data_IF_379105293469
#
_entry.id   IF_379105293469
#
_cell.length_a   1.000
_cell.length_b   1.000
_cell.length_c   1.000
_cell.angle_alpha   90.00
_cell.angle_beta   90.00
_cell.angle_gamma   90.00
#
_symmetry.space_group_name_H-M   'P 1'
#
loop_
_entity.id
_entity.type
_entity.pdbx_description
1 polymer ?
#
# COMPACT_ATOMS: atom_id res chain seq x y z
N UNK A 1 11.47 18.30 11.45
CA UNK A 1 10.18 17.61 11.23
C UNK A 1 9.50 18.01 9.95
N UNK A 2 8.97 17.04 9.30
CA UNK A 2 8.58 16.76 7.79
C UNK A 2 6.88 17.03 7.82
N UNK A 3 6.05 17.76 7.76
CA UNK A 3 5.10 17.43 7.05
C UNK A 3 4.61 16.77 5.96
N UNK A 4 4.12 15.69 6.39
CA UNK A 4 3.98 14.59 5.18
C UNK A 4 2.73 14.22 4.51
N UNK A 5 1.79 15.29 4.02
CA UNK A 5 0.16 14.98 4.07
C UNK A 5 0.35 13.80 2.49
N UNK A 6 -1.58 13.64 2.92
CA UNK A 6 -2.21 13.05 1.96
C UNK A 6 -1.48 11.52 1.92
N UNK A 7 -1.32 10.88 2.64
CA UNK A 7 -0.95 9.33 2.70
C UNK A 7 -1.89 8.12 1.93
N UNK A 8 -3.20 8.69 2.39
CA UNK A 8 -4.36 7.38 2.29
C UNK A 8 -5.09 7.90 0.45
N UNK A 9 -4.44 9.11 -0.04
CA UNK A 9 -5.21 8.97 -1.26
C UNK A 9 -3.71 9.98 -2.67
N UNK A 10 -3.01 10.68 -2.27
CA UNK A 10 -2.08 10.82 -2.88
C UNK A 10 -0.43 10.53 -2.67
N UNK A 11 -0.31 9.65 -1.90
CA UNK A 11 0.96 9.35 -1.09
C UNK A 11 2.59 10.22 -1.54
N UNK A 12 1.89 11.24 -0.56
CA UNK A 12 2.54 12.51 -0.53
C UNK A 12 4.13 12.15 -0.24
N UNK A 13 4.42 11.24 0.37
CA UNK A 13 5.88 11.13 0.57
C UNK A 13 6.59 10.59 -0.40
N UNK A 14 5.73 9.80 -1.31
CA UNK A 14 6.56 9.59 -2.96
C UNK A 14 6.84 10.53 -3.69
N UNK A 15 5.97 11.84 -3.69
CA UNK A 15 6.24 13.46 -4.30
C UNK A 15 7.56 13.68 -3.53
N UNK A 16 7.46 13.21 -2.25
CA UNK A 16 8.39 14.63 -1.70
C UNK A 16 9.73 13.61 -1.95
N UNK A 17 9.79 12.25 -2.23
CA UNK A 17 11.01 11.44 -2.63
C UNK A 17 11.65 11.52 -4.05
N UNK A 18 10.42 12.18 -5.01
CA UNK A 18 10.88 12.65 -5.86
C UNK A 18 11.52 13.93 -6.29
N UNK A 19 11.55 14.76 -5.20
CA UNK A 19 11.86 15.93 -4.75
C UNK A 19 13.04 16.00 -4.39
N UNK A 20 13.68 15.08 -3.82
CA UNK A 20 14.54 14.61 -3.28
C UNK A 20 14.46 14.91 -1.70
N UNK A 21 13.28 15.38 -1.30
CA UNK A 21 13.34 16.27 0.26
C UNK A 21 13.79 15.53 1.48
N UNK A 22 14.49 13.86 1.10
CA UNK A 22 15.00 13.13 2.48
C UNK A 22 16.31 13.03 2.16
N UNK A 23 16.95 14.01 1.33
CA UNK A 23 18.43 13.20 1.40
C UNK A 23 18.95 13.55 2.21
N UNK A 24 19.51 14.60 2.78
CA UNK A 24 19.90 15.33 4.23
C UNK A 24 19.63 14.30 5.63
N UNK A 25 18.64 13.07 5.18
CA UNK A 25 18.62 12.67 6.86
C UNK A 25 19.22 11.38 6.72
N UNK A 26 19.92 11.25 7.91
CA UNK A 26 20.14 9.62 8.24
C UNK A 26 18.91 8.65 8.71
N UNK A 27 18.08 9.00 9.58
CA UNK A 27 17.19 8.23 9.90
C UNK A 27 15.76 8.96 10.01
N UNK A 28 14.98 8.09 9.21
CA UNK A 28 13.21 8.71 9.20
C UNK A 28 12.50 8.08 10.77
N UNK A 29 12.13 8.69 10.96
CA UNK A 29 10.91 7.94 12.40
C UNK A 29 9.20 8.74 11.93
N UNK A 30 8.64 7.66 12.31
CA UNK A 30 7.36 8.22 12.00
C UNK A 30 6.11 7.63 13.28
N UNK A 31 5.44 8.09 13.32
CA UNK A 31 3.74 7.64 14.54
C UNK A 31 2.82 7.10 13.22
N UNK A 32 2.13 6.56 13.93
CA UNK A 32 0.54 5.58 13.51
C UNK A 32 -0.53 5.52 14.48
N UNK A 33 -1.58 6.36 14.83
CA UNK A 33 -2.47 5.42 15.57
C UNK A 33 -2.60 3.98 15.21
N UNK A 34 -3.21 3.71 16.71
CA UNK A 34 -3.32 2.13 16.22
C UNK A 34 -4.50 1.86 17.63
N UNK A 35 -4.75 0.30 17.70
CA UNK A 35 -5.13 -0.04 19.45
C UNK A 35 -4.42 -0.54 20.66
N UNK A 36 -2.94 -0.89 19.73
CA UNK A 36 -1.68 -0.92 20.72
C UNK A 36 -0.63 -0.25 20.79
N UNK A 37 0.33 0.14 21.39
CA UNK A 37 1.53 0.24 20.41
C UNK A 37 2.33 -0.92 20.63
N UNK A 38 3.06 -0.42 19.65
CA UNK A 38 4.02 -1.69 19.32
C UNK A 38 4.97 -0.78 18.01
N UNK A 39 5.68 -1.58 16.90
CA UNK A 39 6.06 -1.52 15.85
C UNK A 39 6.30 -2.20 14.76
N UNK A 40 5.74 -1.74 13.34
CA UNK A 40 5.82 -3.25 12.18
C UNK A 40 7.14 -3.66 12.13
N UNK A 41 6.87 -4.98 11.75
CA UNK A 41 7.90 -5.60 11.22
C UNK A 41 7.92 -5.60 9.43
N UNK A 42 6.98 -5.87 9.32
CA UNK A 42 6.54 -6.59 7.42
C UNK A 42 5.52 -5.49 7.13
N UNK A 43 5.11 -5.03 6.17
CA UNK A 43 4.52 -4.36 5.08
C UNK A 43 4.50 -4.98 3.84
N UNK A 44 3.09 -4.40 2.97
CA UNK A 44 3.51 -5.78 1.62
C UNK A 44 3.38 -4.15 0.43
N UNK A 45 4.22 -4.33 -0.52
CA UNK A 45 4.17 -3.50 -1.53
C UNK A 45 3.41 -3.68 -2.22
N UNK A 46 2.88 -2.68 -3.14
CA UNK A 46 1.18 -2.90 -3.89
C UNK A 46 1.57 -1.72 -5.25
N UNK A 47 0.82 -2.65 -6.42
CA UNK A 47 0.61 -1.79 -7.55
C UNK A 47 -1.10 -2.09 -7.79
N UNK A 48 -1.07 -0.66 -8.58
CA UNK A 48 -2.67 -0.91 -8.48
C UNK A 48 -2.64 -0.09 -10.44
N UNK A 49 -3.69 -0.92 -10.89
CA UNK A 49 -4.11 -0.46 -12.46
C UNK A 49 -5.35 -0.38 -12.56
N UNK A 50 -5.74 1.15 -13.20
CA UNK A 50 -6.76 0.68 -13.96
C UNK A 50 -6.69 0.38 -15.83
N UNK A 51 -7.40 -0.82 -15.89
CA UNK A 51 -7.60 -1.20 -17.60
C UNK A 51 -8.74 -0.56 -17.78
N UNK A 52 -8.83 0.24 -19.12
CA UNK A 52 -10.22 0.41 -19.90
C UNK A 52 -9.76 -0.20 -20.96
N UNK A 53 -10.41 -1.46 -21.25
CA UNK A 53 -10.68 -2.21 -23.20
C UNK A 53 -11.38 -1.35 -24.06
N UNK A 54 -10.97 -1.12 -24.94
CA UNK A 54 -11.87 -0.55 -26.00
C UNK A 54 -12.82 -1.64 -27.17
N UNK A 55 -13.72 -1.78 -27.50
CA UNK A 55 -14.36 -2.33 -28.56
C UNK A 55 -15.34 -1.79 -29.28
N UNK A 56 -15.99 -2.04 -29.97
CA UNK A 56 -16.99 -1.61 -31.32
C UNK A 56 -18.60 -2.24 -30.76
N UNK A 57 -19.81 -1.43 -30.27
CA UNK A 57 -21.06 -1.49 -30.55
C UNK A 57 -21.69 -1.92 -31.60
N UNK A 58 -22.62 -3.04 -31.81
CA UNK A 58 -23.19 -3.32 -32.18
C UNK A 58 -24.31 -4.42 -31.64
N UNK A 59 -25.64 -3.77 -32.04
CA UNK A 59 -27.16 -4.69 -31.74
C UNK A 59 -26.73 -6.22 -31.66
N UNK A 60 -26.97 -6.51 -29.97
CA UNK A 60 -26.33 -7.84 -30.07
C UNK A 60 -27.35 -8.82 -30.51
N UNK A 61 -28.32 -8.83 -30.83
CA UNK A 61 -29.37 -10.14 -31.45
C UNK A 61 -29.27 -9.83 -32.97
N UNK A 62 -29.30 -8.86 -33.72
CA UNK A 62 -29.24 -8.35 -35.08
C UNK A 62 -27.93 -8.45 -35.91
N UNK A 63 -26.95 -8.32 -35.28
CA UNK A 63 -25.46 -7.94 -35.91
C UNK A 63 -24.52 -8.42 -34.90
N UNK A 64 -24.74 -9.11 -34.27
CA UNK A 64 -23.59 -9.69 -33.00
C UNK A 64 -22.14 -9.47 -33.79
N UNK A 65 -21.63 -10.39 -34.72
CA UNK A 65 -20.50 -9.92 -35.73
C UNK A 65 -19.94 -9.02 -36.18
N UNK A 66 -20.22 -7.83 -36.13
CA UNK A 66 -19.93 -6.33 -36.57
C UNK A 66 -19.61 -5.58 -35.09
N UNK A 67 -19.61 -6.65 -34.19
CA UNK A 67 -19.47 -5.82 -32.59
C UNK A 67 -17.95 -6.54 -32.22
N UNK A 68 -17.72 -5.80 -31.36
CA UNK A 68 -16.65 -5.95 -30.46
C UNK A 68 -16.14 -5.76 -28.97
N UNK A 69 -16.56 -7.12 -28.30
CA UNK A 69 -16.74 -6.93 -26.41
C UNK A 69 -15.93 -6.58 -25.73
N UNK A 70 -15.85 -4.94 -24.99
CA UNK A 70 -14.62 -5.04 -24.30
C UNK A 70 -15.09 -5.78 -23.04
N UNK A 71 -16.04 -5.73 -22.54
CA UNK A 71 -16.62 -6.89 -21.16
C UNK A 71 -15.92 -7.98 -20.93
N UNK A 72 -16.23 -8.54 -22.32
CA UNK A 72 -15.49 -10.10 -22.89
C UNK A 72 -13.95 -9.74 -22.68
N UNK A 73 -13.35 -9.25 -23.37
CA UNK A 73 -12.19 -8.85 -22.63
C UNK A 73 -11.70 -8.80 -21.04
N UNK A 74 -12.39 -8.29 -20.15
CA UNK A 74 -12.44 -8.08 -18.83
C UNK A 74 -13.06 -8.89 -18.12
N UNK A 75 -13.79 -9.98 -18.45
CA UNK A 75 -13.98 -11.05 -18.03
C UNK A 75 -13.25 -12.43 -18.23
N UNK A 76 -12.26 -12.57 -19.23
CA UNK A 76 -11.32 -13.08 -19.68
C UNK A 76 -9.95 -12.66 -18.83
N UNK A 77 -9.52 -11.30 -18.76
CA UNK A 77 -8.56 -10.65 -18.03
C UNK A 77 -8.89 -11.14 -16.52
N UNK A 78 -9.96 -11.57 -15.90
CA UNK A 78 -10.53 -11.72 -14.60
C UNK A 78 -9.58 -13.06 -14.54
N UNK A 79 -10.83 -13.62 -15.42
CA UNK A 79 -10.64 -15.48 -15.02
C UNK A 79 -8.78 -15.61 -15.44
N UNK A 80 -8.11 -15.11 -16.45
CA UNK A 80 -6.86 -15.60 -16.29
C UNK A 80 -6.13 -14.76 -15.02
N UNK A 81 -6.47 -13.60 -14.36
CA UNK A 81 -6.01 -13.63 -13.20
C UNK A 81 -5.91 -15.10 -12.10
N UNK A 82 -7.56 -15.17 -12.39
CA UNK A 82 -8.03 -16.32 -11.05
C UNK A 82 -6.65 -17.31 -11.22
N UNK A 83 -6.33 -17.78 -13.00
CA UNK A 83 -5.52 -19.02 -12.88
C UNK A 83 -4.11 -18.64 -12.69
N UNK A 84 -3.78 -17.71 -12.70
CA UNK A 84 -2.29 -17.10 -12.26
C UNK A 84 -2.04 -16.77 -10.89
N UNK A 85 -3.06 -16.76 -10.26
CA UNK A 85 -3.41 -17.11 -8.64
C UNK A 85 -2.37 -18.27 -7.75
N UNK A 86 -2.38 -19.30 -9.02
CA UNK A 86 -2.17 -20.36 -8.38
C UNK A 86 -0.97 -20.49 -8.79
N UNK A 87 -0.22 -19.34 -9.47
CA UNK A 87 1.32 -19.80 -9.90
C UNK A 87 2.18 -18.56 -9.82
N UNK A 88 1.60 -17.79 -8.45
CA UNK A 88 2.55 -16.96 -7.43
C UNK A 88 3.34 -17.29 -6.44
N UNK A 89 3.94 -16.21 -5.80
CA UNK A 89 4.91 -16.34 -4.00
C UNK A 89 3.22 -16.61 -3.23
N UNK A 90 3.14 -17.32 -2.64
CA UNK A 90 2.38 -17.84 -1.53
C UNK A 90 1.68 -16.52 -0.74
N UNK A 91 2.53 -15.22 -0.92
CA UNK A 91 2.42 -14.04 -0.28
C UNK A 91 1.45 -12.96 -1.03
N UNK A 92 1.50 -13.47 -2.27
CA UNK A 92 0.92 -12.63 -3.26
C UNK A 92 -0.67 -12.30 -3.04
N UNK A 93 -1.04 -11.37 -2.88
CA UNK A 93 -2.95 -11.15 -3.05
C UNK A 93 -3.00 -10.08 -4.28
N UNK A 94 -3.97 -10.64 -4.95
CA UNK A 94 -4.58 -10.02 -6.46
C UNK A 94 -6.06 -9.83 -6.13
N UNK A 95 -6.54 -8.43 -6.16
CA UNK A 95 -7.96 -8.16 -6.27
C UNK A 95 -8.33 -7.34 -7.08
N UNK A 96 -9.86 -7.37 -7.91
CA UNK A 96 -9.95 -6.59 -9.12
C UNK A 96 -11.79 -6.72 -8.64
N UNK A 97 -12.06 -5.41 -9.57
CA UNK A 97 -13.46 -4.80 -9.59
C UNK A 97 -13.74 -4.20 -10.61
N UNK A 98 -14.93 -4.30 -11.38
CA UNK A 98 -15.56 -3.48 -12.44
C UNK A 98 -15.68 -2.03 -11.76
N UNK A 99 -14.96 -0.95 -12.54
CA UNK A 99 -14.95 0.12 -12.15
C UNK A 99 -16.14 0.99 -12.87
N UNK A 100 -16.80 0.07 -13.87
CA UNK A 100 -17.93 0.83 -14.69
C UNK A 100 -18.37 -0.38 -15.26
N UNK A 101 -19.84 -0.33 -15.29
CA UNK A 101 -21.02 -1.39 -16.01
C UNK A 101 -20.92 -0.97 -17.63
N UNK A 102 -20.86 -2.00 -18.47
CA UNK A 102 -20.79 -1.91 -19.75
C UNK A 102 -22.12 -1.25 -20.39
N UNK A 103 -23.54 -1.02 -19.89
CA UNK A 103 -24.52 -0.71 -20.11
C UNK A 103 -25.32 -1.88 -20.45
N UNK A 104 -26.92 -1.54 -21.40
CA UNK A 104 -27.69 -2.48 -21.37
C UNK A 104 -27.36 -4.28 -22.25
N UNK A 105 -28.14 -4.77 -22.27
CA UNK A 105 -27.77 -5.89 -22.28
C UNK A 105 -27.70 -6.42 -23.83
N UNK A 106 -28.67 -5.80 -24.37
CA UNK A 106 -29.06 -5.59 -25.98
C UNK A 106 -27.56 -4.65 -26.62
N UNK A 107 -26.84 -4.72 -26.37
CA UNK A 107 -26.04 -3.84 -27.04
C UNK A 107 -24.38 -4.36 -26.71
N UNK A 108 -23.90 -4.62 -27.68
CA UNK A 108 -22.20 -5.13 -27.17
C UNK A 108 -21.45 -4.51 -26.94
N UNK A 109 -20.82 -4.21 -25.76
CA UNK A 109 -20.04 -3.65 -24.88
C UNK A 109 -19.37 -3.11 -25.61
N UNK A 110 -18.75 -1.56 -25.92
CA UNK A 110 -17.72 -0.99 -26.77
C UNK A 110 -16.68 -0.34 -25.32
N UNK A 111 -16.95 -0.01 -24.10
CA UNK A 111 -15.55 0.31 -23.56
C UNK A 111 -16.12 -0.68 -21.80
N UNK A 112 -15.38 -0.81 -21.12
CA UNK A 112 -15.06 -1.97 -20.01
C UNK A 112 -14.15 -1.11 -19.15
N UNK A 113 -14.37 -1.25 -17.42
CA UNK A 113 -13.31 -0.45 -17.29
C UNK A 113 -12.92 -1.24 -15.96
N UNK A 114 -11.87 -2.09 -15.43
CA UNK A 114 -11.55 -3.04 -14.43
C UNK A 114 -10.41 -2.66 -13.91
N UNK A 115 -10.31 -2.46 -12.34
CA UNK A 115 -9.47 -1.87 -11.20
C UNK A 115 -8.68 -3.29 -10.45
N UNK A 116 -7.59 -2.63 -11.05
CA UNK A 116 -6.54 -4.78 -10.40
C UNK A 116 -5.72 -3.56 -9.02
N UNK A 117 -5.63 -4.67 -8.12
CA UNK A 117 -4.68 -4.21 -6.92
C UNK A 117 -3.87 -5.39 -6.68
N UNK A 118 -2.36 -5.42 -6.86
CA UNK A 118 -1.72 -6.59 -6.74
C UNK A 118 -0.88 -6.62 -5.83
N UNK A 119 -0.09 -7.28 -4.63
CA UNK A 119 0.29 -6.88 -3.64
C UNK A 119 1.03 -7.99 -3.26
N UNK A 120 2.65 -8.01 -2.62
CA UNK A 120 3.29 -9.09 -1.85
C UNK A 120 4.18 -8.81 -0.99
N UNK A 121 4.67 -8.90 -0.30
CA UNK A 121 5.62 -8.95 0.95
C UNK A 121 6.93 -8.13 0.68
N UNK A 122 7.44 -8.39 -0.81
CA UNK A 122 8.73 -8.25 -1.69
C UNK A 122 8.12 -7.35 -2.93
N UNK A 123 8.63 -6.31 -3.02
CA UNK A 123 9.08 -5.51 -4.57
C UNK A 123 9.45 -6.34 -5.69
N UNK A 124 10.21 -6.90 -5.56
CA UNK A 124 11.17 -7.63 -6.60
C UNK A 124 10.00 -9.17 -6.95
N UNK A 125 9.57 -9.72 -6.52
CA UNK A 125 8.33 -10.53 -6.67
C UNK A 125 7.42 -10.01 -6.86
N UNK A 126 6.74 -9.28 -6.34
CA UNK A 126 5.65 -8.36 -7.06
C UNK A 126 5.75 -8.04 -8.58
N UNK A 127 6.98 -7.48 -8.69
CA UNK A 127 7.46 -6.91 -10.09
C UNK A 127 7.37 -7.81 -11.08
N UNK A 128 7.95 -9.19 -10.95
CA UNK A 128 7.50 -10.42 -11.70
C UNK A 128 5.99 -10.41 -11.67
N UNK A 129 5.37 -10.69 -10.92
CA UNK A 129 3.64 -10.77 -10.28
C UNK A 129 3.23 -9.74 -11.76
N UNK A 130 3.27 -8.97 -11.13
CA UNK A 130 3.21 -7.73 -12.34
C UNK A 130 3.11 -7.98 -14.13
N UNK A 131 4.70 -8.03 -14.85
CA UNK A 131 5.30 -8.39 -15.78
C UNK A 131 3.66 -9.48 -16.33
N UNK A 132 3.49 -10.68 -15.53
CA UNK A 132 3.02 -11.89 -15.78
C UNK A 132 1.20 -11.07 -16.40
N UNK A 133 1.12 -10.29 -15.02
CA UNK A 133 -0.33 -9.45 -14.75
C UNK A 133 -0.37 -8.68 -16.38
N UNK A 134 0.67 -7.62 -17.16
CA UNK A 134 0.37 -6.85 -18.31
C UNK A 134 0.34 -7.84 -19.15
N UNK A 135 0.59 -9.35 -19.12
CA UNK A 135 0.61 -10.06 -20.34
C UNK A 135 -1.23 -10.91 -20.11
N UNK A 136 -1.38 -10.85 -19.31
CA UNK A 136 -2.85 -11.50 -19.32
C UNK A 136 -3.52 -10.14 -20.13
N UNK A 137 -3.72 -8.97 -19.75
CA UNK A 137 -4.28 -7.98 -20.07
C UNK A 137 -4.05 -7.79 -21.47
N UNK A 138 -2.58 -8.15 -22.19
CA UNK A 138 -2.68 -8.32 -23.96
C UNK A 138 -3.62 -9.45 -24.34
N UNK A 139 -2.99 -10.33 -23.51
CA UNK A 139 -3.75 -11.87 -24.06
C UNK A 139 -5.60 -11.61 -23.98
N UNK A 140 -5.90 -10.80 -23.26
CA UNK A 140 -7.39 -11.34 -23.09
C UNK A 140 -8.32 -10.17 -24.39
N UNK A 141 -7.20 -8.82 -24.44
CA UNK A 141 -7.25 -7.82 -25.65
C UNK A 141 -7.61 -8.39 -27.07
N UNK A 142 -6.17 -9.29 -27.43
CA UNK A 142 -6.18 -10.01 -28.23
C UNK A 142 -7.22 -11.39 -28.77
N UNK A 143 -7.48 -12.34 -27.76
CA UNK A 143 -8.52 -12.84 -27.29
C UNK A 143 -10.05 -12.40 -28.33
N UNK A 144 -10.40 -11.10 -27.79
CA UNK A 144 -11.58 -10.53 -27.86
C UNK A 144 -11.51 -9.39 -29.10
N UNK A 145 -10.43 -9.21 -29.62
CA UNK A 145 -10.46 -8.56 -30.75
C UNK A 145 -10.59 -7.03 -30.85
N UNK A 146 -9.79 -6.55 -28.80
CA UNK A 146 -10.25 -5.25 -28.86
C UNK A 146 -8.86 -4.64 -28.85
N UNK A 147 -8.77 -3.09 -28.19
CA UNK A 147 -7.74 -2.33 -28.00
C UNK A 147 -7.74 -2.09 -26.62
N UNK A 148 -6.59 -1.54 -25.42
CA UNK A 148 -6.92 -1.01 -24.09
C UNK A 148 -5.73 -0.23 -24.25
N UNK A 149 -6.37 0.36 -23.03
CA UNK A 149 -5.53 1.42 -22.09
C UNK A 149 -5.37 0.51 -20.84
N UNK A 150 -4.04 0.94 -20.09
CA UNK A 150 -3.69 0.65 -18.79
C UNK A 150 -3.41 2.33 -18.32
N UNK A 151 -3.82 2.72 -16.90
CA UNK A 151 -3.17 3.92 -15.99
C UNK A 151 -2.79 2.71 -15.19
N UNK A 152 -1.62 2.72 -14.61
CA UNK A 152 -0.88 2.49 -13.56
C UNK A 152 -0.77 3.26 -12.69
N UNK A 153 -1.00 3.57 -11.09
CA UNK A 153 -1.28 4.19 -10.06
C UNK A 153 0.44 4.02 -9.29
N UNK A 154 0.13 4.66 -8.33
CA UNK A 154 1.20 4.96 -7.25
C UNK A 154 2.30 3.65 -6.78
N UNK A 155 3.41 3.43 -7.06
CA UNK A 155 4.07 1.65 -7.03
C UNK A 155 4.08 2.23 -5.32
N UNK A 156 3.35 1.34 -4.59
CA UNK A 156 4.05 1.01 -2.85
C UNK A 156 5.42 0.31 -2.54
N UNK A 157 6.32 0.30 -2.14
CA UNK A 157 7.56 -0.56 -1.41
C UNK A 157 6.90 -1.12 -0.70
N UNK A 158 7.41 -2.39 -0.10
CA UNK A 158 7.27 -3.29 1.45
C UNK A 158 7.77 -2.64 1.90
N UNK A 159 7.69 -2.40 3.20
CA UNK A 159 8.79 -1.90 4.36
C UNK A 159 10.21 -3.09 4.35
N UNK A 160 11.35 -1.95 4.55
CA UNK A 160 12.88 -3.26 5.22
C UNK A 160 12.85 -2.71 6.02
N UNK A 161 12.36 -3.44 7.59
CA UNK A 161 12.78 -3.77 9.01
C UNK A 161 14.04 -3.18 9.30
N UNK A 162 14.12 -2.07 10.46
CA UNK A 162 15.35 -1.70 10.71
C UNK A 162 15.40 -2.28 12.51
N UNK A 163 15.60 -3.44 12.62
CA UNK A 163 14.98 -4.31 13.84
C UNK A 163 15.85 -3.31 14.98
N UNK A 164 17.12 -3.25 15.05
CA UNK A 164 17.62 -2.13 15.88
C UNK A 164 16.81 -0.67 16.02
N UNK A 165 16.57 -0.67 15.30
CA UNK A 165 15.86 0.81 15.59
C UNK A 165 14.36 0.74 15.82
N UNK A 166 13.64 -0.28 16.03
CA UNK A 166 12.31 -0.97 16.34
C UNK A 166 12.42 -0.92 17.77
N UNK A 167 13.45 -1.67 18.41
CA UNK A 167 13.68 -2.08 19.86
C UNK A 167 14.12 -0.72 20.20
N UNK A 168 15.17 -0.27 19.70
CA UNK A 168 14.82 1.43 20.87
C UNK A 168 13.85 2.33 20.39
N UNK A 169 13.00 2.49 19.30
CA UNK A 169 11.49 2.65 19.59
C UNK A 169 10.73 2.11 20.61
N UNK A 170 10.88 0.89 20.82
CA UNK A 170 10.05 0.48 22.11
C UNK A 170 10.47 0.56 23.34
N UNK A 171 11.60 0.61 23.00
CA UNK A 171 12.36 1.37 24.75
C UNK A 171 12.14 2.06 25.07
N UNK A 172 12.16 3.64 24.33
CA UNK A 172 11.71 4.81 24.40
C UNK A 172 9.81 4.80 24.39
N UNK A 173 9.11 3.95 24.02
CA UNK A 173 8.28 3.79 24.48
C UNK A 173 7.64 2.85 25.90
N UNK A 174 7.99 2.00 26.61
CA UNK A 174 8.44 1.90 27.81
C UNK A 174 8.92 2.82 28.63
N UNK A 175 9.62 3.64 28.54
CA UNK A 175 10.44 4.63 29.34
C UNK A 175 9.26 5.93 29.42
N UNK A 176 8.55 5.96 28.28
CA UNK A 176 7.24 7.02 28.79
C UNK A 176 5.87 7.02 28.97
N UNK A 177 5.85 5.43 29.32
CA UNK A 177 5.02 4.72 29.71
C UNK A 177 3.36 4.63 28.69
N UNK A 178 3.82 4.38 27.07
CA UNK A 178 3.43 4.24 26.57
C UNK A 178 1.80 3.04 26.83
N UNK A 179 0.91 3.17 26.98
CA UNK A 179 -0.15 2.57 26.77
C UNK A 179 -0.13 1.08 26.04
N UNK A 180 -1.11 0.33 26.18
CA UNK A 180 -1.13 -1.02 25.75
C UNK A 180 -0.27 -1.57 25.06
N UNK A 181 1.34 -1.67 25.09
CA UNK A 181 2.32 -2.48 25.19
C UNK A 181 2.17 -3.34 24.30
N UNK A 182 2.60 -3.79 22.79
CA UNK A 182 2.35 -5.25 22.62
C UNK A 182 3.71 -5.62 21.61
N UNK A 183 3.78 -7.21 21.08
CA UNK A 183 5.11 -7.30 20.49
C UNK A 183 4.70 -6.34 19.07
N UNK A 184 5.81 -6.48 18.36
CA UNK A 184 6.10 -6.34 17.11
C UNK A 184 4.81 -6.69 16.09
N UNK A 185 4.67 -6.17 14.95
CA UNK A 185 3.45 -6.65 14.54
C UNK A 185 4.31 -7.35 13.13
N UNK A 186 3.93 -8.61 12.82
CA UNK A 186 4.39 -9.28 12.33
C UNK A 186 3.92 -8.78 10.29
N UNK A 187 3.07 -8.17 10.18
CA UNK A 187 2.12 -7.99 8.90
C UNK A 187 1.26 -7.17 8.99
N UNK A 188 1.29 -6.19 8.00
CA UNK A 188 0.55 -4.19 8.30
C UNK A 188 0.19 -4.50 6.65
N UNK A 189 -0.67 -3.59 6.46
CA UNK A 189 -1.01 -3.20 5.19
C UNK A 189 0.26 -1.76 4.55
N UNK A 190 -0.05 -1.42 3.56
CA UNK A 190 0.88 -0.81 2.53
C UNK A 190 0.96 0.51 2.68
N UNK A 191 2.40 1.20 2.83
CA UNK A 191 2.03 2.49 2.94
C UNK A 191 3.49 3.61 2.10
N UNK A 192 3.32 4.89 1.99
CA UNK A 192 4.39 5.35 1.15
C UNK A 192 5.42 5.69 1.99
N UNK A 193 5.20 5.80 3.21
CA UNK A 193 6.68 5.21 4.07
C UNK A 193 7.56 4.19 3.65
N UNK A 194 6.95 3.17 3.41
CA UNK A 194 7.82 2.23 2.92
C UNK A 194 8.92 2.34 1.77
N UNK A 195 8.92 3.01 1.26
CA UNK A 195 9.17 3.73 0.15
C UNK A 195 10.54 4.28 0.56
N UNK A 196 10.35 5.67 1.27
CA UNK A 196 11.12 6.33 2.50
C UNK A 196 11.93 5.26 2.83
N UNK A 197 11.64 4.27 3.42
CA UNK A 197 12.46 3.15 3.61
C UNK A 197 13.83 2.08 2.75
N UNK A 198 13.40 2.74 1.14
CA UNK A 198 14.32 1.77 0.29
C UNK A 198 15.70 2.76 0.07
N UNK A 199 15.68 4.32 0.69
CA UNK A 199 16.50 5.28 0.67
C UNK A 199 17.40 5.39 2.43
N UNK A 200 16.43 5.31 3.02
CA UNK A 200 17.49 5.49 4.81
C UNK A 200 16.54 4.99 5.53
N UNK A 201 17.38 4.28 6.55
CA UNK A 201 16.99 3.88 7.86
C UNK A 201 15.52 4.19 8.31
N UNK A 202 14.71 3.77 8.31
CA UNK A 202 13.32 4.26 9.51
C UNK A 202 12.40 3.06 9.81
N UNK A 203 11.37 3.40 10.88
CA UNK A 203 10.84 3.02 11.79
C UNK A 203 9.48 3.91 12.22
N UNK A 204 8.61 3.17 12.09
CA UNK A 204 7.01 3.80 12.23
C UNK A 204 6.65 3.44 13.58
N UNK A 205 7.00 4.08 14.94
CA UNK A 205 5.90 3.84 16.13
C UNK A 205 4.45 3.72 16.24
N UNK A 206 3.38 2.69 15.98
CA UNK A 206 2.22 3.01 16.49
C UNK A 206 1.96 3.12 18.19
N UNK A 207 1.08 4.20 18.10
CA UNK A 207 0.36 4.38 19.53
C UNK A 207 -1.01 3.89 19.66
N UNK A 208 -0.84 3.29 20.67
CA UNK A 208 -2.32 2.85 21.07
C UNK A 208 -3.43 4.61 21.22
N UNK A 209 -4.37 4.80 20.53
CA UNK A 209 -5.57 5.66 20.89
C UNK A 209 -7.15 5.11 20.65
N UNK A 210 -7.19 4.02 20.25
CA UNK A 210 -8.73 3.39 20.31
C UNK A 210 -8.81 2.12 20.68
N UNK A 211 -9.67 1.47 20.91
CA UNK A 211 -9.87 0.33 22.08
C UNK A 211 -9.38 -1.02 21.22
N UNK A 212 -8.74 -2.08 21.57
CA UNK A 212 -8.08 -3.00 21.10
C UNK A 212 -9.82 -3.36 20.08
N UNK A 213 -9.31 -4.32 19.22
CA UNK A 213 -10.11 -4.68 17.95
C UNK A 213 -10.68 -3.51 16.87
N UNK A 214 -10.31 -2.34 17.53
CA UNK A 214 -11.14 -1.42 16.22
C UNK A 214 -10.16 -1.88 14.96
N UNK A 215 -11.12 -1.56 14.16
CA UNK A 215 -10.50 -1.95 12.66
C UNK A 215 -9.74 -0.37 11.92
N UNK A 216 -9.03 -0.94 11.74
CA UNK A 216 -8.18 0.68 10.21
C UNK A 216 -9.70 0.91 9.09
N UNK A 217 -9.70 2.41 9.04
CA UNK A 217 -10.15 2.54 8.03
C UNK A 217 -11.96 2.38 8.53
N UNK A 218 -12.63 2.11 9.60
CA UNK A 218 -14.00 1.96 10.13
C UNK A 218 -14.17 3.20 11.11
N UNK A 219 -15.26 3.94 11.06
CA UNK A 219 -16.09 4.96 11.49
C UNK A 219 -15.82 5.23 12.70
N UNK A 220 -15.63 3.68 13.60
CA UNK A 220 -14.84 4.39 15.01
C UNK A 220 -13.91 5.06 15.22
N UNK A 221 -12.67 4.38 14.22
CA UNK A 221 -11.22 4.86 14.10
C UNK A 221 -11.28 6.26 13.68
N UNK A 222 -12.16 6.72 12.85
CA UNK A 222 -11.98 8.27 12.33
C UNK A 222 -12.61 8.83 13.09
N UNK A 223 -13.53 8.49 14.42
CA UNK A 223 -14.38 9.40 15.23
C UNK A 223 -13.36 9.63 16.53
N UNK A 224 -12.66 8.02 16.87
CA UNK A 224 -11.67 8.43 17.92
C UNK A 224 -10.43 9.16 17.50
N UNK A 225 -10.74 9.88 16.41
CA UNK A 225 -9.06 11.19 16.19
C UNK A 225 -9.29 12.51 16.97
N UNK A 226 -10.39 12.25 17.37
CA UNK A 226 -10.77 13.79 18.28
C UNK A 226 -11.11 13.60 19.70
N UNK A 227 -11.05 12.48 20.00
CA UNK A 227 -10.77 12.21 21.53
C UNK A 227 -9.69 12.49 22.41
N UNK A 228 -9.51 12.60 23.66
CA UNK A 228 -8.76 13.43 24.66
C UNK A 228 -7.23 11.87 24.14
N UNK A 229 -8.00 10.55 24.26
CA UNK A 229 -7.38 9.18 24.16
C UNK A 229 -6.38 10.06 22.56
N UNK A 230 -6.52 9.97 21.97
CA UNK A 230 -6.10 10.17 20.47
C UNK A 230 -4.70 11.18 20.03
N UNK A 231 -5.42 12.92 21.38
CA UNK A 231 -4.59 13.78 21.58
C UNK A 231 -3.51 13.27 22.69
N UNK A 232 -3.67 12.37 23.91
CA UNK A 232 -2.45 11.69 24.43
C UNK A 232 -1.42 11.11 24.02
N UNK A 233 -2.23 10.05 22.74
CA UNK A 233 -1.21 9.49 21.85
C UNK A 233 -0.60 9.65 21.09
N UNK A 234 -0.48 11.14 20.40
CA UNK A 234 0.10 12.30 19.57
C UNK A 234 1.21 12.77 20.69
N UNK A 235 1.01 12.92 22.18
CA UNK A 235 2.07 13.48 22.90
C UNK A 235 3.14 12.53 23.23
N UNK A 236 2.51 11.31 23.90
CA UNK A 236 3.14 9.75 23.75
C UNK A 236 4.42 9.69 22.28
N UNK A 237 3.10 9.51 21.20
CA UNK A 237 4.60 9.73 20.12
C UNK A 237 5.28 10.90 20.04
N UNK A 238 5.00 11.68 20.35
CA UNK A 238 5.93 12.67 20.16
C UNK A 238 7.54 12.67 21.13
N UNK A 239 6.92 12.25 22.62
CA UNK A 239 8.03 11.67 23.32
C UNK A 239 9.04 10.92 23.15
N UNK A 240 8.23 9.80 22.28
CA UNK A 240 9.17 8.28 22.05
C UNK A 240 10.04 8.77 20.70
N UNK A 241 9.37 9.63 19.89
CA UNK A 241 10.22 10.03 18.68
C UNK A 241 11.51 10.87 19.06
N UNK A 242 11.29 11.92 20.15
CA UNK A 242 11.91 12.63 20.36
C UNK A 242 13.18 12.02 21.32
N UNK A 243 13.03 11.14 22.06
CA UNK A 243 13.53 10.26 22.84
C UNK A 243 14.44 9.53 21.80
N UNK A 244 14.16 8.76 21.02
CA UNK A 244 14.80 7.96 20.08
C UNK A 244 15.85 8.80 19.33
N UNK A 245 15.01 10.20 18.92
CA UNK A 245 16.06 11.20 18.43
C UNK A 245 17.40 11.27 19.00
N UNK A 246 17.15 11.62 20.25
CA UNK A 246 18.34 12.26 20.76
C UNK A 246 19.07 10.70 21.04
N UNK A 247 18.93 9.68 21.22
CA UNK A 247 19.55 8.56 21.43
C UNK A 247 20.41 8.79 20.61
N UNK A 248 20.42 8.26 19.18
CA UNK A 248 20.95 8.81 17.92
C UNK A 248 22.01 9.39 17.56
N UNK A 249 21.55 10.67 18.25
CA UNK A 249 22.53 11.96 18.42
C UNK A 249 23.88 12.23 19.38
N UNK A 250 23.47 11.08 20.42
CA UNK A 250 24.37 11.02 20.99
C UNK A 250 24.86 10.28 21.22
N UNK A 251 24.66 9.02 20.75
CA UNK A 251 25.87 7.77 20.67
C UNK A 251 25.99 7.55 18.43
N UNK A 252 26.82 7.78 18.07
CA UNK A 252 27.42 7.78 17.04
C UNK A 252 27.56 6.13 16.54
N UNK A 253 27.74 5.36 17.54
CA UNK A 253 27.53 4.23 17.25
C UNK A 253 26.38 3.19 17.27
N UNK A 254 25.68 3.52 17.94
CA UNK A 254 24.15 3.39 17.35
C UNK A 254 23.58 3.81 16.09
N UNK A 255 23.86 4.85 15.93
CA UNK A 255 23.71 5.10 14.63
C UNK A 255 24.52 4.73 13.18
N UNK A 256 25.71 4.49 13.56
CA UNK A 256 26.33 3.30 12.65
C UNK A 256 25.48 1.94 12.33
N UNK A 257 25.18 1.35 13.79
CA UNK A 257 24.79 0.20 13.75
C UNK A 257 23.30 0.00 13.38
N UNK A 258 22.28 1.32 12.96
CA UNK A 258 21.21 1.06 12.36
C UNK A 258 21.38 1.47 11.24
N UNK A 259 22.51 2.25 10.59
CA UNK A 259 22.95 2.58 8.90
C UNK A 259 23.60 1.43 8.34
N UNK A 260 24.08 0.38 9.11
CA UNK A 260 24.76 -1.05 8.18
C UNK A 260 23.73 -2.17 8.21
N UNK A 261 22.59 -1.90 8.93
CA UNK A 261 21.11 -2.91 9.20
C UNK A 261 20.37 -3.06 7.48
#
# INVERSE_FOLDING_TARGET
VYGTPAEETAHGKLRMLEKGCFQDIDVALMMHGSPTTTVDVKSMAMSKFTVTFHGKKSHAALKPEAGRSALDALLLAFQAVEFLREHVPEDTRMHYTIAQAPGPVNVVPDTAVGVFSLRSYSRQKLDGVVERFLKIIQGAALMSDVTYDIKEGDRLANKIPVLKLNDLLMENARLVGAPRISPPREKTGSSDFSNVMYQLPGSCIRVAMVPAGTSSHSIEFLNAGKTDEAHEAVMVAAKVLAGTGLDLIEDEAKLAAIQEE
#
